data_IF_425636571681
#
_entry.id   IF_425636571681
#
_cell.length_a   1.000
_cell.length_b   1.000
_cell.length_c   1.000
_cell.angle_alpha   90.00
_cell.angle_beta   90.00
_cell.angle_gamma   90.00
#
_symmetry.space_group_name_H-M   'P 1'
#
loop_
_entity.id
_entity.type
_entity.pdbx_description
1 polymer ?
#
# COMPACT_ATOMS: atom_id res chain seq x y z
N UNK A 1 8.49 9.83 10.02
CA UNK A 1 9.19 9.31 9.03
C UNK A 1 9.85 10.35 7.73
N UNK A 2 9.99 10.22 6.79
CA UNK A 2 10.12 11.14 5.94
C UNK A 2 8.88 10.72 5.30
N UNK A 3 7.99 11.79 4.43
CA UNK A 3 6.76 11.97 4.54
C UNK A 3 6.55 11.53 3.19
N UNK A 4 7.20 11.44 2.06
CA UNK A 4 7.22 10.50 1.09
C UNK A 4 7.27 9.10 1.50
N UNK A 5 7.29 8.41 2.49
CA UNK A 5 7.22 6.89 2.60
C UNK A 5 5.86 6.48 2.53
N UNK A 6 5.40 7.65 3.94
CA UNK A 6 3.84 7.59 4.15
C UNK A 6 3.31 7.81 2.90
N UNK A 7 3.53 8.98 2.37
CA UNK A 7 2.51 8.75 0.99
C UNK A 7 2.82 7.56 0.12
N UNK A 8 4.03 7.34 -0.06
CA UNK A 8 4.09 6.04 -0.56
C UNK A 8 3.83 4.97 -0.80
N UNK A 9 3.25 4.77 0.57
CA UNK A 9 2.44 3.53 0.72
C UNK A 9 0.81 3.03 1.87
N UNK A 10 0.45 4.21 2.58
CA UNK A 10 -0.38 4.53 3.15
C UNK A 10 -1.65 5.72 2.18
N UNK A 11 -1.07 6.24 1.33
CA UNK A 11 -1.75 7.41 0.75
C UNK A 11 -1.80 8.58 1.36
N UNK A 12 -2.82 9.89 0.95
CA UNK A 12 -2.95 11.02 1.34
C UNK A 12 -3.76 10.37 2.51
N UNK A 13 -3.11 11.40 3.92
CA UNK A 13 -3.76 11.22 5.03
C UNK A 13 -5.54 11.51 5.37
N UNK A 14 -5.45 12.74 4.75
CA UNK A 14 -6.65 13.38 4.69
C UNK A 14 -8.08 12.53 4.38
N UNK A 15 -7.96 11.61 3.03
CA UNK A 15 -8.75 10.45 2.82
C UNK A 15 -8.81 9.30 2.61
N UNK A 16 -7.73 8.64 3.96
CA UNK A 16 -8.12 7.50 4.43
C UNK A 16 -9.37 6.52 4.47
N UNK A 17 -9.47 5.15 3.95
CA UNK A 17 -10.77 4.25 4.54
C UNK A 17 -10.94 4.18 5.99
N UNK A 18 -12.41 4.36 6.33
CA UNK A 18 -12.86 4.53 8.03
C UNK A 18 -12.10 3.44 8.74
N UNK A 19 -12.18 3.84 10.00
CA UNK A 19 -11.80 3.77 11.23
C UNK A 19 -12.05 1.98 11.14
N UNK A 20 -13.43 1.68 11.29
CA UNK A 20 -14.43 0.74 11.20
C UNK A 20 -14.26 -0.38 9.89
N UNK A 21 -14.15 0.20 8.92
CA UNK A 21 -13.49 -0.67 7.55
C UNK A 21 -12.51 -1.29 8.07
N UNK A 22 -11.49 -0.47 8.49
CA UNK A 22 -10.05 -0.70 8.49
C UNK A 22 -10.06 -2.03 10.06
N UNK A 23 -10.74 -2.08 10.79
CA UNK A 23 -11.20 -2.59 11.97
C UNK A 23 -11.46 -4.35 11.17
N UNK A 24 -12.55 -4.29 10.64
CA UNK A 24 -13.73 -5.29 10.06
C UNK A 24 -12.64 -6.11 9.00
N UNK A 25 -11.79 -5.73 8.06
CA UNK A 25 -10.66 -6.03 7.50
C UNK A 25 -9.99 -6.75 8.29
N UNK A 26 -9.35 -6.10 9.06
CA UNK A 26 -8.38 -6.82 10.07
C UNK A 26 -8.55 -7.90 11.15
N UNK A 27 -9.88 -7.68 11.33
CA UNK A 27 -10.57 -8.95 12.37
C UNK A 27 -10.82 -10.02 11.01
N UNK A 28 -11.38 -9.91 9.59
CA UNK A 28 -11.40 -11.32 8.87
C UNK A 28 -9.72 -11.91 8.75
N UNK A 29 -8.58 -10.81 8.87
CA UNK A 29 -7.76 -11.10 7.98
C UNK A 29 -6.76 -12.11 9.02
N UNK A 30 -7.20 -11.84 10.38
CA UNK A 30 -7.15 -12.36 11.44
C UNK A 30 -8.00 -14.14 11.20
N UNK A 31 -9.32 -14.59 11.17
CA UNK A 31 -9.89 -15.01 10.69
C UNK A 31 -9.31 -16.41 9.82
N UNK A 32 -8.87 -15.43 8.36
CA UNK A 32 -8.48 -16.06 7.28
C UNK A 32 -6.62 -16.51 7.64
N UNK A 33 -5.99 -16.33 8.65
CA UNK A 33 -4.77 -16.40 9.12
C UNK A 33 -5.13 -17.85 9.57
N UNK A 34 -5.81 -17.69 10.79
CA UNK A 34 -6.07 -18.74 11.98
C UNK A 34 -6.79 -19.86 11.22
N UNK A 35 -8.08 -19.77 10.26
CA UNK A 35 -8.70 -20.81 9.63
C UNK A 35 -7.35 -21.53 8.18
N UNK A 36 -6.54 -20.78 7.86
CA UNK A 36 -5.76 -21.05 6.99
C UNK A 36 -4.82 -21.56 7.88
N UNK A 37 -4.15 -21.53 8.84
CA UNK A 37 -3.19 -22.09 9.48
C UNK A 37 -4.06 -23.57 10.19
N UNK A 38 -4.86 -23.63 10.69
CA UNK A 38 -5.78 -24.91 10.91
C UNK A 38 -5.70 -26.00 9.73
N UNK A 39 -6.29 -25.35 8.69
CA UNK A 39 -6.69 -26.44 7.50
C UNK A 39 -5.16 -26.87 6.88
N UNK A 40 -3.86 -25.97 7.06
CA UNK A 40 -2.78 -26.44 6.50
C UNK A 40 -1.70 -27.48 7.67
N UNK A 41 -2.46 -27.48 8.90
CA UNK A 41 -1.78 -28.28 9.95
C UNK A 41 -2.50 -29.28 10.02
N UNK A 42 -3.44 -29.47 9.47
CA UNK A 42 -4.87 -30.83 9.41
C UNK A 42 -4.63 -31.48 8.45
N UNK A 43 -4.03 -30.97 7.18
CA UNK A 43 -3.93 -31.99 6.20
C UNK A 43 -2.73 -32.61 5.62
N UNK A 44 -2.69 -33.99 6.11
CA UNK A 44 -1.62 -34.88 6.06
C UNK A 44 -0.94 -35.17 4.42
N UNK A 45 -1.98 -35.44 3.66
CA UNK A 45 -1.96 -35.02 1.85
C UNK A 45 -2.17 -33.86 1.50
N UNK A 46 -1.29 -33.43 1.00
CA UNK A 46 -1.55 -31.91 -0.04
C UNK A 46 -2.37 -31.79 -0.72
N UNK A 47 -2.48 -33.01 -1.33
CA UNK A 47 -3.57 -32.83 -2.69
C UNK A 47 -4.99 -33.39 -2.59
N UNK A 48 -5.12 -34.91 -1.60
CA UNK A 48 -6.54 -35.33 -1.63
C UNK A 48 -7.01 -35.04 -0.21
N UNK A 49 -6.53 -34.53 0.93
CA UNK A 49 -7.13 -34.13 2.06
C UNK A 49 -7.98 -33.29 2.06
N UNK A 50 -9.39 -33.63 2.71
CA UNK A 50 -10.18 -32.46 2.71
C UNK A 50 -10.38 -31.89 4.12
N UNK A 51 -10.58 -30.72 4.10
CA UNK A 51 -10.69 -30.25 5.29
C UNK A 51 -12.27 -29.24 5.85
N UNK A 52 -13.01 -29.66 5.92
CA UNK A 52 -14.50 -29.12 6.16
C UNK A 52 -14.89 -27.24 6.26
N UNK A 53 -13.56 -26.99 7.15
CA UNK A 53 -13.44 -25.24 7.14
C UNK A 53 -12.85 -24.41 6.22
N UNK A 54 -12.45 -25.14 5.11
CA UNK A 54 -11.85 -24.62 3.98
C UNK A 54 -13.42 -24.52 3.44
N UNK A 55 -14.20 -25.17 2.51
CA UNK A 55 -15.30 -24.86 2.35
C UNK A 55 -16.27 -23.82 2.73
N UNK A 56 -16.40 -24.25 4.52
CA UNK A 56 -17.22 -23.03 5.19
C UNK A 56 -16.78 -21.78 5.03
N UNK A 57 -15.03 -21.74 5.38
CA UNK A 57 -14.55 -20.42 5.11
C UNK A 57 -14.59 -19.62 3.84
N UNK A 58 -14.51 -20.37 2.76
CA UNK A 58 -14.59 -20.08 1.36
C UNK A 58 -15.91 -19.24 1.58
N UNK A 59 -17.26 -20.19 2.11
CA UNK A 59 -18.41 -19.27 1.28
C UNK A 59 -18.81 -18.17 2.62
N UNK A 60 -18.09 -18.03 3.49
CA UNK A 60 -17.93 -16.98 4.68
C UNK A 60 -17.25 -15.67 4.13
N UNK A 61 -16.21 -15.78 3.34
CA UNK A 61 -15.47 -15.29 2.91
C UNK A 61 -15.85 -14.09 1.51
N UNK A 62 -16.32 -14.82 0.60
CA UNK A 62 -17.21 -14.13 -0.31
C UNK A 62 -18.27 -12.96 -0.24
N UNK A 63 -19.07 -12.82 0.76
CA UNK A 63 -19.94 -11.73 1.31
C UNK A 63 -19.10 -10.16 1.87
N UNK A 64 -17.89 -11.18 2.62
CA UNK A 64 -16.78 -10.29 3.07
C UNK A 64 -16.55 -9.27 1.86
N UNK A 65 -15.94 -10.45 0.52
CA UNK A 65 -14.91 -9.40 -0.38
C UNK A 65 -15.82 -8.78 -0.72
N UNK A 66 -16.83 -9.15 -1.30
CA UNK A 66 -18.00 -8.37 -1.79
C UNK A 66 -18.21 -7.01 -0.90
N UNK A 67 -18.32 -7.21 0.13
CA UNK A 67 -18.90 -6.25 1.03
C UNK A 67 -17.02 -5.20 0.66
N UNK A 68 -15.59 -5.58 1.35
CA UNK A 68 -14.54 -4.28 0.66
C UNK A 68 -14.55 -3.82 -0.66
N UNK A 69 -14.99 -4.56 -1.64
CA UNK A 69 -15.05 -4.02 -2.70
C UNK A 69 -16.10 -2.74 -2.70
N UNK A 70 -17.19 -3.18 -2.66
CA UNK A 70 -18.30 -1.86 -2.51
C UNK A 70 -17.46 -1.11 -1.13
N UNK A 71 -17.11 -1.09 -0.09
CA UNK A 71 -16.39 -0.20 0.57
C UNK A 71 -15.43 0.55 -0.43
N UNK A 72 -14.47 0.16 -0.93
CA UNK A 72 -13.62 0.62 -1.57
C UNK A 72 -14.13 1.20 -3.07
N UNK A 73 -15.12 1.32 -3.54
CA UNK A 73 -16.14 1.61 -4.33
C UNK A 73 -16.50 3.10 -3.77
N UNK A 74 -17.51 3.20 -2.73
CA UNK A 74 -17.69 4.01 -1.41
C UNK A 74 -16.52 5.12 -1.28
N UNK A 75 -15.41 4.92 -1.06
CA UNK A 75 -14.40 5.76 -0.50
C UNK A 75 -13.88 6.14 -1.84
N UNK A 76 -13.71 5.91 -2.85
CA UNK A 76 -13.44 5.93 -4.18
C UNK A 76 -14.30 7.22 -4.72
N UNK A 77 -15.67 7.23 -4.68
CA UNK A 77 -16.49 8.00 -4.69
C UNK A 77 -16.25 9.66 -4.29
N UNK A 78 -16.80 9.24 -2.86
CA UNK A 78 -16.36 10.79 -1.84
C UNK A 78 -15.08 11.24 -1.91
N UNK A 79 -13.95 10.68 -2.90
CA UNK A 79 -12.51 11.43 -3.02
C UNK A 79 -13.46 11.55 -4.74
N UNK A 80 -13.69 11.54 -5.24
CA UNK A 80 -13.89 12.07 -6.69
C UNK A 80 -15.02 13.23 -6.24
N UNK A 81 -15.91 13.28 -5.21
CA UNK A 81 -16.59 14.19 -5.08
C UNK A 81 -16.12 15.73 -4.30
N UNK A 82 -15.17 15.37 -3.20
CA UNK A 82 -14.64 16.56 -2.06
C UNK A 82 -13.41 16.78 -3.49
N UNK A 83 -12.78 15.51 -4.26
CA UNK A 83 -11.53 16.23 -4.56
C UNK A 83 -12.12 17.12 -6.30
N UNK A 84 -13.50 16.99 -7.13
CA UNK A 84 -13.86 17.78 -7.81
C UNK A 84 -14.11 19.32 -7.27
N UNK A 85 -14.57 19.53 -6.28
CA UNK A 85 -15.08 20.69 -4.86
C UNK A 85 -13.43 21.31 -4.58
N UNK A 86 -12.77 20.68 -5.12
CA UNK A 86 -10.91 21.36 -4.60
C UNK A 86 -10.66 21.90 -6.12
N UNK A 87 -11.11 21.37 -7.28
CA UNK A 87 -10.56 21.54 -8.91
C UNK A 87 -10.83 22.11 -9.92
N UNK A 88 -11.44 23.34 -9.20
CA UNK A 88 -11.73 24.74 -9.82
C UNK A 88 -9.95 25.17 -10.74
N UNK A 89 -9.07 25.19 -9.27
CA UNK A 89 -8.45 26.16 -9.64
C UNK A 89 -7.02 25.25 -10.29
N UNK A 90 -7.44 24.86 -11.74
CA UNK A 90 -5.47 24.75 -12.62
C UNK A 90 -5.57 23.15 -13.22
N UNK A 91 -5.78 23.47 -14.34
CA UNK A 91 -6.08 21.72 -14.63
C UNK A 91 -4.44 20.98 -14.53
N UNK A 92 -3.19 21.33 -15.28
CA UNK A 92 -2.13 20.07 -15.95
C UNK A 92 -1.85 19.19 -14.49
N UNK A 93 -2.02 19.46 -13.34
CA UNK A 93 -1.37 18.84 -12.55
C UNK A 93 -2.49 17.59 -11.80
N UNK A 94 -3.10 17.81 -12.38
CA UNK A 94 -4.61 17.12 -12.27
C UNK A 94 -4.62 15.23 -12.51
N UNK A 95 -3.99 15.34 -13.82
CA UNK A 95 -4.38 14.21 -14.62
C UNK A 95 -3.31 13.25 -14.14
N UNK A 96 -1.96 13.74 -13.97
CA UNK A 96 -1.10 12.84 -13.72
C UNK A 96 -0.92 12.56 -12.23
N UNK A 97 -1.22 13.36 -11.11
CA UNK A 97 -1.85 13.13 -10.21
C UNK A 97 -2.85 11.53 -9.77
N UNK A 98 -4.09 12.33 -10.62
CA UNK A 98 -5.09 10.94 -10.80
C UNK A 98 -4.74 9.88 -11.40
N UNK A 99 -4.24 10.08 -12.25
CA UNK A 99 -3.51 8.52 -12.37
C UNK A 99 -2.30 8.16 -11.83
N UNK A 100 -1.73 8.54 -11.37
CA UNK A 100 -0.64 8.46 -10.35
C UNK A 100 -1.41 7.49 -9.05
N UNK A 101 -2.45 8.16 -8.67
CA UNK A 101 -3.40 7.52 -7.73
C UNK A 101 -4.40 6.52 -8.51
N UNK A 102 -4.59 6.51 -9.41
CA UNK A 102 -5.65 5.58 -10.18
C UNK A 102 -5.15 4.42 -10.23
N UNK A 103 -3.83 4.55 -10.68
CA UNK A 103 -2.76 3.08 -11.32
C UNK A 103 -2.59 2.37 -9.67
N UNK A 104 -2.74 3.15 -8.32
CA UNK A 104 -1.97 2.16 -7.07
C UNK A 104 -3.34 1.85 -6.22
N UNK A 105 -4.70 2.65 -6.59
CA UNK A 105 -5.95 1.74 -5.48
C UNK A 105 -6.28 1.20 -6.58
N UNK A 106 -6.85 1.43 -8.16
CA UNK A 106 -6.84 0.23 -9.10
C UNK A 106 -6.11 -1.28 -9.06
N UNK A 107 -4.77 -1.56 -8.45
CA UNK A 107 -4.35 -2.94 -8.32
C UNK A 107 -5.38 -3.04 -7.22
N UNK A 108 -5.22 -2.53 -6.06
CA UNK A 108 -6.02 -3.23 -5.06
C UNK A 108 -7.33 -3.42 -5.57
N UNK A 109 -7.90 -2.70 -6.16
CA UNK A 109 -9.72 -2.83 -6.49
C UNK A 109 -9.60 -4.42 -7.50
N UNK A 110 -8.61 -4.07 -8.32
CA UNK A 110 -8.55 -5.31 -9.16
C UNK A 110 -8.13 -6.74 -8.43
N UNK A 111 -7.12 -6.36 -7.47
CA UNK A 111 -6.99 -7.91 -6.92
C UNK A 111 -8.41 -8.41 -6.33
N UNK A 112 -8.90 -7.84 -5.27
CA UNK A 112 -9.96 -8.11 -5.23
C UNK A 112 -11.88 -8.71 -5.78
N UNK A 113 -11.60 -7.44 -6.72
CA UNK A 113 -12.13 -8.23 -7.62
C UNK A 113 -11.66 -10.26 -8.34
N UNK A 114 -10.65 -9.96 -9.00
CA UNK A 114 -9.81 -11.10 -9.54
C UNK A 114 -9.99 -12.05 -8.42
N UNK A 115 -9.99 -11.99 -6.77
CA UNK A 115 -10.31 -12.62 -5.60
C UNK A 115 -11.66 -13.44 -6.21
N UNK A 116 -12.53 -12.80 -5.64
CA UNK A 116 -14.30 -12.97 -5.89
C UNK A 116 -14.35 -13.54 -7.24
N UNK A 117 -14.27 -13.22 -8.92
CA UNK A 117 -14.77 -13.64 -9.92
C UNK A 117 -13.97 -14.66 -10.37
N UNK A 118 -12.63 -14.52 -10.27
CA UNK A 118 -11.90 -16.08 -10.87
C UNK A 118 -11.37 -16.71 -9.38
N UNK A 119 -10.81 -16.43 -8.38
CA UNK A 119 -10.67 -17.44 -7.28
C UNK A 119 -11.74 -18.14 -6.36
N UNK A 120 -12.54 -17.51 -5.98
CA UNK A 120 -13.76 -17.94 -5.49
C UNK A 120 -14.63 -19.57 -6.08
N UNK A 121 -14.74 -18.72 -7.55
CA UNK A 121 -15.30 -20.23 -8.53
C UNK A 121 -14.81 -20.90 -8.69
N UNK A 122 -13.19 -20.78 -8.58
CA UNK A 122 -12.47 -21.74 -9.22
C UNK A 122 -12.01 -22.92 -8.04
N UNK A 123 -12.47 -21.89 -6.37
CA UNK A 123 -11.86 -22.85 -4.86
C UNK A 123 -13.10 -23.42 -4.97
N UNK A 124 -14.28 -23.42 -5.37
CA UNK A 124 -15.71 -24.06 -5.11
C UNK A 124 -16.03 -24.99 -6.11
N UNK A 125 -16.08 -24.92 -7.16
CA UNK A 125 -16.47 -25.37 -8.14
C UNK A 125 -15.54 -26.13 -8.71
N UNK A 126 -14.45 -26.09 -9.05
CA UNK A 126 -13.46 -26.42 -10.08
C UNK A 126 -12.28 -27.59 -8.97
N UNK A 127 -12.33 -26.73 -7.63
CA UNK A 127 -11.32 -28.07 -6.52
C UNK A 127 -11.67 -29.23 -6.75
N UNK A 128 -13.09 -29.57 -6.81
CA UNK A 128 -13.66 -30.84 -6.63
C UNK A 128 -13.31 -31.57 -5.17
N UNK A 129 -13.20 -30.69 -4.01
CA UNK A 129 -12.88 -30.85 -3.21
C UNK A 129 -11.15 -31.36 -3.21
N UNK A 130 -10.59 -31.28 -3.73
CA UNK A 130 -9.10 -31.44 -3.79
C UNK A 130 -7.80 -30.08 -3.58
N UNK A 131 -6.51 -30.63 -2.44
CA UNK A 131 -6.03 -29.14 -2.55
C UNK A 131 -5.93 -28.15 -1.33
N UNK A 132 -7.21 -28.91 -0.09
CA UNK A 132 -7.88 -28.10 0.77
C UNK A 132 -6.03 -27.47 1.69
N UNK A 133 -5.22 -28.48 1.82
CA UNK A 133 -3.78 -27.65 1.92
C UNK A 133 -3.50 -26.15 0.85
N UNK A 134 -3.59 -26.34 -0.19
CA UNK A 134 -2.51 -25.52 -0.97
C UNK A 134 -3.70 -23.99 -0.72
N UNK A 135 -5.10 -24.51 -0.48
CA UNK A 135 -6.09 -23.39 -0.17
C UNK A 135 -5.99 -22.57 1.11
N UNK A 136 -5.33 -23.56 2.21
CA UNK A 136 -5.66 -23.17 3.66
C UNK A 136 -4.17 -22.07 3.71
N UNK A 137 -3.31 -22.72 3.11
CA UNK A 137 -2.00 -21.77 2.81
C UNK A 137 -2.26 -20.45 1.86
N UNK A 138 -3.25 -20.64 1.32
CA UNK A 138 -3.18 -19.50 0.44
C UNK A 138 -3.89 -18.21 1.46
N UNK A 139 -4.19 -18.86 2.41
CA UNK A 139 -5.28 -17.80 3.61
C UNK A 139 -4.26 -16.93 4.12
N UNK A 140 -3.25 -18.05 4.73
CA UNK A 140 -1.99 -17.03 5.21
C UNK A 140 -1.69 -15.89 4.77
N UNK A 141 -1.66 -15.57 2.97
CA UNK A 141 -1.60 -14.22 2.53
C UNK A 141 -1.80 -13.03 3.70
N UNK A 142 -2.70 -13.49 4.03
CA UNK A 142 -3.72 -12.50 4.64
C UNK A 142 -3.12 -12.00 6.30
N UNK A 143 -2.18 -12.58 6.79
CA UNK A 143 -1.50 -12.83 7.83
C UNK A 143 -0.78 -11.32 8.02
N UNK A 144 -0.17 -10.59 6.60
CA UNK A 144 0.37 -9.32 6.08
C UNK A 144 -1.18 -8.11 6.77
N UNK A 145 -2.09 -8.63 6.58
CA UNK A 145 -3.16 -7.44 6.72
C UNK A 145 -3.62 -6.63 7.51
N UNK A 146 -3.02 -7.19 9.10
CA UNK A 146 -3.44 -6.13 9.96
C UNK A 146 -2.49 -5.61 10.69
N UNK A 147 -1.30 -5.84 10.18
CA UNK A 147 0.14 -4.67 9.88
C UNK A 147 -0.03 -3.81 9.17
N UNK A 148 -0.91 -3.73 7.66
CA UNK A 148 -1.03 -2.80 6.49
C UNK A 148 -1.93 -1.95 7.73
N UNK A 149 -3.20 -2.51 7.99
CA UNK A 149 -4.29 -1.69 8.60
C UNK A 149 -3.89 -1.06 10.00
N UNK A 150 -2.95 -1.30 10.81
CA UNK A 150 -2.52 -0.92 11.93
C UNK A 150 -1.48 0.23 11.80
N UNK A 151 -1.07 0.20 10.90
CA UNK A 151 -0.22 1.45 10.01
C UNK A 151 -1.19 2.65 9.55
N UNK A 152 -2.19 2.24 9.16
CA UNK A 152 -2.98 3.06 8.45
C UNK A 152 -3.82 3.95 10.53
N UNK A 153 -4.19 2.94 11.04
CA UNK A 153 -4.44 3.91 12.33
C UNK A 153 -3.35 4.74 13.01
N UNK A 154 -2.33 3.92 12.78
CA UNK A 154 -1.11 4.59 13.57
C UNK A 154 -0.67 5.71 12.96
N UNK A 155 -0.83 6.29 11.42
CA UNK A 155 -0.85 7.42 10.80
C UNK A 155 -1.97 8.58 11.04
N UNK A 156 -3.21 7.76 10.91
CA UNK A 156 -4.54 8.55 11.41
C UNK A 156 -4.27 9.40 12.69
N UNK A 157 -3.88 8.92 13.78
CA UNK A 157 -3.52 9.04 15.25
C UNK A 157 -1.84 10.11 15.63
N UNK A 158 -1.48 10.67 14.10
CA UNK A 158 -0.20 10.93 14.10
C UNK A 158 1.35 10.26 15.04
N UNK A 159 0.93 8.99 15.72
CA UNK A 159 2.15 8.75 16.17
C UNK A 159 3.10 7.59 15.63
N UNK A 160 3.37 8.29 14.80
CA UNK A 160 4.53 7.89 13.41
C UNK A 160 5.97 8.38 13.98
N UNK A 161 5.71 8.80 15.37
CA UNK A 161 7.47 8.78 15.68
C UNK A 161 7.29 7.67 16.93
N UNK A 162 6.52 7.89 17.55
CA UNK A 162 6.69 6.14 18.54
C UNK A 162 7.36 5.19 17.95
N UNK A 163 8.26 4.39 18.72
CA UNK A 163 8.87 3.01 18.22
C UNK A 163 7.69 2.20 17.96
N UNK A 164 6.85 2.02 18.26
CA UNK A 164 5.46 0.99 17.50
C UNK A 164 5.44 1.42 16.13
N UNK A 165 5.36 2.52 15.68
CA UNK A 165 5.51 2.63 14.08
C UNK A 165 6.47 2.30 13.53
N UNK A 166 8.00 2.06 13.75
CA UNK A 166 8.99 1.05 13.07
C UNK A 166 9.09 -0.30 13.43
N UNK A 167 8.49 -0.42 14.52
CA UNK A 167 8.27 -2.02 14.97
C UNK A 167 7.31 -2.59 13.66
N UNK A 168 5.68 -1.92 13.33
CA UNK A 168 4.58 -2.18 12.68
C UNK A 168 5.58 -2.19 11.24
N UNK A 169 6.27 -1.35 11.37
CA UNK A 169 6.96 -0.96 9.25
C UNK A 169 7.75 -2.47 9.28
N UNK A 170 8.19 -2.90 10.01
CA UNK A 170 9.05 -3.97 10.24
C UNK A 170 8.71 -5.32 10.21
N UNK A 171 7.55 -5.48 10.99
CA UNK A 171 6.70 -6.37 11.22
C UNK A 171 5.95 -6.62 9.78
N UNK A 172 5.14 -5.32 9.29
CA UNK A 172 4.68 -5.27 8.07
C UNK A 172 5.79 -5.46 6.63
N UNK A 173 6.96 -5.71 6.47
CA UNK A 173 7.97 -5.75 5.62
C UNK A 173 7.79 -7.20 5.54
N UNK A 174 7.94 -8.09 7.08
CA UNK A 174 8.32 -9.25 7.14
C UNK A 174 7.63 -10.03 6.92
N UNK A 175 6.07 -10.14 7.45
CA UNK A 175 4.98 -10.77 6.71
C UNK A 175 4.54 -10.80 5.70
N UNK A 176 4.71 -9.22 4.75
CA UNK A 176 4.57 -9.54 3.54
C UNK A 176 5.57 -10.19 2.98
N UNK A 177 6.95 -10.25 3.49
CA UNK A 177 7.65 -11.30 2.38
C UNK A 177 7.52 -12.13 2.56
N UNK A 178 7.23 -13.01 3.86
CA UNK A 178 7.40 -14.53 3.73
C UNK A 178 6.13 -14.64 3.46
N UNK A 179 4.60 -14.24 4.25
CA UNK A 179 3.30 -14.69 4.10
C UNK A 179 2.51 -14.50 2.53
N UNK A 180 3.19 -13.10 1.95
CA UNK A 180 2.61 -13.29 0.67
C UNK A 180 3.82 -13.39 -0.43
N UNK A 181 5.24 -13.51 -0.65
CA UNK A 181 5.91 -12.86 -1.55
C UNK A 181 6.22 -14.72 -1.47
N UNK A 182 7.08 -15.25 -0.49
CA UNK A 182 7.34 -16.67 -0.22
C UNK A 182 6.68 -17.78 -0.33
N UNK A 183 5.61 -17.19 0.00
CA UNK A 183 4.02 -18.23 -0.17
C UNK A 183 3.97 -18.82 -1.41
N UNK A 184 4.10 -18.42 -2.37
CA UNK A 184 4.23 -19.70 -4.23
C UNK A 184 5.00 -20.40 -4.16
N UNK A 185 6.54 -19.76 -4.18
CA UNK A 185 7.47 -20.58 -3.77
C UNK A 185 7.66 -21.90 -3.15
N UNK A 186 7.16 -21.33 -1.60
CA UNK A 186 6.52 -22.64 -1.22
C UNK A 186 5.74 -23.86 -1.42
N UNK A 187 4.73 -23.01 -2.09
CA UNK A 187 3.89 -24.26 -2.63
C UNK A 187 3.96 -24.87 -3.95
N UNK A 188 5.13 -24.42 -4.92
CA UNK A 188 6.11 -25.05 -5.62
C UNK A 188 6.59 -25.88 -4.76
N UNK A 189 7.32 -26.07 -3.93
CA UNK A 189 8.07 -26.54 -2.89
C UNK A 189 7.40 -27.42 -2.48
N UNK A 190 6.79 -27.19 -1.79
CA UNK A 190 5.52 -28.56 -1.21
C UNK A 190 5.16 -29.24 -2.18
N UNK A 191 4.79 -28.74 -3.32
CA UNK A 191 3.92 -29.78 -4.59
C UNK A 191 5.42 -30.70 -5.31
N UNK A 192 6.63 -30.02 -5.28
CA UNK A 192 7.73 -30.70 -5.90
C UNK A 192 8.00 -31.79 -4.98
N UNK A 193 8.38 -31.65 -3.08
CA UNK A 193 8.58 -32.54 -2.65
C UNK A 193 7.03 -34.03 -2.58
N UNK A 194 6.21 -33.59 -2.30
CA UNK A 194 4.51 -34.53 -2.87
C UNK A 194 5.14 -35.12 -4.12
N UNK A 195 5.54 -34.59 -5.11
CA UNK A 195 5.78 -35.59 -6.69
C UNK A 195 6.98 -35.65 -6.51
N UNK A 196 7.81 -35.77 -5.96
CA UNK A 196 9.48 -36.02 -5.99
C UNK A 196 10.04 -35.74 -6.94
N UNK A 197 9.32 -34.69 -7.65
CA UNK A 197 10.31 -33.44 -8.62
C UNK A 197 11.01 -32.73 -8.46
N UNK A 198 12.30 -32.59 -9.05
CA UNK A 198 12.95 -30.83 -8.67
C UNK A 198 12.29 -29.80 -8.22
N UNK A 199 12.92 -29.21 -7.55
CA UNK A 199 12.10 -27.93 -7.40
C UNK A 199 12.03 -27.16 -9.01
N UNK A 200 13.04 -26.41 -9.81
CA UNK A 200 12.97 -25.84 -10.94
C UNK A 200 12.52 -26.35 -11.85
N UNK A 201 12.21 -27.69 -12.06
CA UNK A 201 11.16 -28.66 -13.07
C UNK A 201 9.71 -28.42 -12.50
N UNK A 202 9.26 -28.13 -11.54
CA UNK A 202 7.75 -27.98 -11.00
C UNK A 202 7.03 -27.13 -11.84
N UNK A 203 7.38 -25.82 -11.92
CA UNK A 203 6.73 -24.92 -13.24
C UNK A 203 6.45 -25.69 -14.89
N UNK A 204 6.99 -26.50 -14.53
CA UNK A 204 7.03 -27.42 -16.23
C UNK A 204 6.11 -28.22 -16.27
N UNK A 205 5.98 -28.64 -14.90
CA UNK A 205 4.96 -30.07 -15.10
C UNK A 205 3.45 -29.88 -14.42
N UNK A 206 3.40 -28.92 -13.58
CA UNK A 206 2.45 -28.38 -13.20
C UNK A 206 1.47 -27.95 -14.36
N UNK A 207 0.38 -28.05 -14.15
CA UNK A 207 -0.59 -27.66 -15.69
C UNK A 207 -0.49 -25.74 -15.70
N UNK A 208 -0.83 -25.40 -16.67
CA UNK A 208 -0.34 -24.56 -17.38
C UNK A 208 -1.34 -23.36 -17.01
N UNK A 209 -2.51 -23.66 -16.67
CA UNK A 209 -3.62 -23.13 -16.03
C UNK A 209 -3.43 -22.50 -14.30
N UNK A 210 -3.08 -23.42 -13.83
CA UNK A 210 -2.34 -23.54 -12.29
C UNK A 210 -1.32 -22.27 -12.30
N UNK A 211 -0.19 -22.46 -12.95
CA UNK A 211 0.77 -21.42 -12.72
C UNK A 211 0.60 -19.74 -13.32
N UNK A 212 -0.29 -19.90 -14.55
CA UNK A 212 -1.38 -18.85 -14.86
C UNK A 212 -1.67 -18.18 -13.87
N UNK A 213 -2.62 -18.82 -12.83
CA UNK A 213 -3.23 -18.66 -11.61
C UNK A 213 -2.06 -17.88 -10.76
N UNK A 214 -1.42 -18.70 -10.45
CA UNK A 214 -0.35 -18.22 -9.46
C UNK A 214 0.69 -17.26 -10.12
N UNK A 215 0.63 -16.72 -11.47
CA UNK A 215 1.64 -15.71 -11.59
C UNK A 215 0.67 -14.57 -11.52
N UNK A 216 -1.23 -14.63 -11.77
CA UNK A 216 -2.15 -13.27 -11.29
C UNK A 216 -1.93 -12.97 -10.15
N UNK A 217 -1.81 -13.64 -9.04
CA UNK A 217 -1.85 -13.39 -7.73
C UNK A 217 -0.52 -13.22 -7.21
N UNK A 218 0.82 -13.70 -7.95
CA UNK A 218 1.78 -13.15 -7.45
C UNK A 218 2.19 -11.62 -7.97
N UNK A 219 1.58 -11.68 -9.18
CA UNK A 219 2.25 -10.24 -9.59
C UNK A 219 2.13 -9.07 -9.01
N UNK A 220 0.64 -8.87 -8.52
CA UNK A 220 -0.05 -7.76 -7.33
C UNK A 220 1.56 -7.61 -6.50
N UNK A 221 1.54 -8.51 -6.02
CA UNK A 221 2.27 -9.04 -4.64
C UNK A 221 3.57 -8.04 -4.70
N UNK A 222 4.22 -8.93 -5.91
CA UNK A 222 5.79 -8.94 -6.11
C UNK A 222 6.15 -7.19 -6.36
N UNK A 223 4.93 -6.63 -7.07
CA UNK A 223 4.88 -5.09 -7.11
C UNK A 223 4.72 -4.09 -5.91
N UNK A 224 3.45 -4.61 -4.82
CA UNK A 224 3.53 -4.07 -3.83
C UNK A 224 5.14 -4.08 -2.53
N UNK A 225 5.81 -5.63 -2.49
CA UNK A 225 6.70 -5.82 -2.22
C UNK A 225 7.72 -4.98 -2.31
N UNK A 226 8.32 -4.79 -4.11
CA UNK A 226 9.13 -3.74 -4.51
C UNK A 226 8.99 -2.22 -4.03
N UNK A 227 7.88 -1.59 -3.82
CA UNK A 227 7.24 -0.66 -3.76
C UNK A 227 7.70 -0.30 -1.72
N UNK A 228 7.10 -1.56 -1.00
CA UNK A 228 7.84 -1.55 0.52
C UNK A 228 9.23 -1.17 0.60
N UNK A 229 10.03 -2.49 -0.12
CA UNK A 229 12.03 -2.52 -0.19
C UNK A 229 11.80 -1.26 -1.03
N UNK A 230 11.66 -0.59 -2.13
CA UNK A 230 11.98 0.57 -2.22
C UNK A 230 11.67 2.20 -1.37
N UNK A 231 10.71 1.81 -0.68
CA UNK A 231 9.99 2.80 0.41
C UNK A 231 11.50 2.40 1.98
N UNK A 232 11.75 1.16 2.01
CA UNK A 232 12.24 1.03 3.21
C UNK A 232 13.64 1.32 2.65
N UNK A 233 14.29 1.14 1.82
CA UNK A 233 15.54 1.50 1.23
C UNK A 233 15.94 3.11 1.12
N UNK A 234 14.71 3.85 1.02
CA UNK A 234 14.82 5.66 1.18
C UNK A 234 14.72 6.27 2.15
N UNK A 235 14.35 5.34 3.21
CA UNK A 235 14.26 5.59 4.56
C UNK A 235 15.73 5.25 5.78
N UNK A 236 16.43 4.57 4.95
CA UNK A 236 18.05 4.16 5.20
C UNK A 236 19.09 5.49 4.31
N UNK A 237 18.93 5.39 3.33
CA UNK A 237 19.53 6.86 2.43
C UNK A 237 19.25 7.71 2.43
N UNK A 238 18.59 7.91 2.58
CA UNK A 238 18.28 9.22 2.97
C UNK A 238 18.39 9.71 4.07
N UNK A 239 19.24 9.05 5.22
CA UNK A 239 19.56 9.53 6.14
C UNK A 239 21.10 10.72 5.88
N UNK A 240 21.68 9.82 4.90
CA UNK A 240 23.18 10.40 4.43
C UNK A 240 22.76 11.72 4.28
N UNK A 241 22.07 12.27 3.24
CA UNK A 241 22.33 13.66 2.37
C UNK A 241 22.05 14.85 3.51
N UNK A 242 21.96 14.76 4.89
CA UNK A 242 21.70 16.07 5.91
C UNK A 242 22.55 15.65 6.93
N UNK A 243 24.04 15.36 6.40
CA UNK A 243 24.66 15.57 7.48
C UNK A 243 25.80 16.66 6.92
N UNK A 244 26.49 17.91 7.46
CA UNK A 244 27.74 18.66 6.88
C UNK A 244 27.22 19.38 5.74
N UNK A 245 26.73 20.32 5.93
CA UNK A 245 27.55 21.79 5.50
C UNK A 245 27.44 22.65 7.08
N UNK A 246 28.62 22.76 7.46
CA UNK A 246 29.09 23.71 8.58
C UNK A 246 28.17 24.95 8.39
N UNK A 247 27.84 25.85 9.20
CA UNK A 247 27.51 27.26 9.17
C UNK A 247 28.70 27.96 9.43
N UNK A 248 29.10 28.97 8.29
CA UNK A 248 30.28 29.70 8.69
C UNK A 248 29.92 30.37 9.66
N UNK A 249 30.58 30.90 10.54
CA UNK A 249 30.31 31.73 12.08
C UNK A 249 30.35 33.33 11.07
N UNK A 250 28.89 34.21 11.97
CA UNK A 250 28.88 35.52 11.77
C UNK A 250 30.36 36.37 12.32
N UNK A 251 30.65 37.25 11.25
CA UNK A 251 31.93 38.23 12.52
C UNK A 251 31.32 39.43 12.65
N UNK A 252 31.42 39.94 13.67
CA UNK A 252 30.47 41.08 14.65
C UNK A 252 31.41 42.34 13.56
N UNK A 253 30.68 43.72 13.97
CA UNK A 253 30.53 44.99 12.89
C UNK A 253 31.58 45.43 13.69
N UNK A 254 32.21 46.69 12.27
CA UNK A 254 32.91 47.92 12.58
C UNK A 254 32.67 48.81 11.48
N UNK A 255 32.59 50.10 12.12
CA UNK A 255 32.16 51.19 10.99
C UNK A 255 32.69 51.76 9.81
N UNK A 256 32.77 52.62 9.26
CA UNK A 256 32.97 53.55 8.14
C UNK A 256 34.20 53.88 7.61
N UNK A 257 34.48 53.73 6.58
CA UNK A 257 34.24 55.61 5.67
C UNK A 257 34.14 55.47 4.18
N UNK A 258 34.07 56.38 3.60
CA UNK A 258 33.39 56.46 2.29
C UNK A 258 34.08 57.00 0.88
N UNK A 259 34.10 56.47 -0.22
CA UNK A 259 34.04 56.75 -1.63
C UNK A 259 33.44 55.74 -2.47
N UNK A 260 32.35 56.87 -3.32
CA UNK A 260 32.28 57.58 -4.52
C UNK A 260 32.37 57.27 -5.99
N UNK A 261 31.49 57.47 -6.83
CA UNK A 261 31.24 57.10 -8.24
C UNK A 261 31.04 55.59 -8.28
N UNK A 262 29.91 55.19 -9.17
CA UNK A 262 29.12 55.39 -9.79
C UNK A 262 28.80 53.64 -10.54
N UNK A 263 27.15 53.97 -11.19
CA UNK A 263 26.04 54.46 -11.67
C UNK A 263 25.22 53.28 -12.28
N UNK A 264 24.07 53.43 -12.33
CA UNK A 264 22.88 54.61 -12.79
C UNK A 264 21.53 54.42 -12.34
N UNK A 265 20.77 55.23 -13.38
CA UNK A 265 18.96 54.65 -13.30
C UNK A 265 18.77 53.10 -13.13
N UNK A 266 17.52 53.11 -12.26
CA UNK A 266 16.66 53.96 -11.60
C UNK A 266 15.11 53.72 -12.40
N UNK A 267 14.17 52.85 -11.46
CA UNK A 267 12.58 53.82 -11.54
C UNK A 267 12.16 52.98 -10.56
N UNK A 268 11.73 54.05 -9.49
CA UNK A 268 11.04 52.96 -8.58
C UNK A 268 10.19 54.36 -7.84
N UNK A 269 9.53 54.27 -7.76
CA UNK A 269 7.72 55.14 -7.04
C UNK A 269 6.43 54.26 -7.22
N UNK A 270 6.02 53.39 -5.98
CA UNK A 270 5.82 53.96 -4.41
C UNK A 270 4.43 54.14 -4.82
N UNK A 271 3.94 53.33 -3.55
CA UNK A 271 2.13 53.76 -3.27
C UNK A 271 2.18 54.99 -2.57
N UNK A 272 1.37 55.76 -2.02
CA UNK A 272 0.64 56.78 -1.32
C UNK A 272 0.03 57.71 -2.02
N UNK A 273 -1.60 57.82 -1.74
CA UNK A 273 -1.67 57.97 -0.26
C UNK A 273 -2.52 58.63 0.35
N UNK A 274 -4.07 58.69 0.23
CA UNK A 274 -5.06 59.84 1.11
C UNK A 274 -5.29 61.32 0.31
N UNK A 275 -6.56 61.42 0.73
CA UNK A 275 -6.85 63.12 0.72
C UNK A 275 -7.86 63.75 -0.35
N UNK A 276 -8.94 63.59 -0.61
CA UNK A 276 -9.89 64.55 -1.27
C UNK A 276 -10.58 65.34 0.10
N UNK A 277 -10.98 66.71 -0.37
CA UNK A 277 -11.69 67.04 -1.20
C UNK A 277 -11.50 68.71 -1.70
N UNK A 278 -12.31 69.45 -2.56
CA UNK A 278 -13.08 70.24 -2.47
C UNK A 278 -13.73 70.40 -4.38
N UNK A 279 -14.97 71.32 -4.34
CA UNK A 279 -15.29 71.67 -5.56
C UNK A 279 -14.96 73.19 -6.31
N UNK A 280 -15.93 73.50 -7.30
CA UNK A 280 -15.48 74.99 -7.90
C UNK A 280 -14.37 74.68 -8.49
N UNK A 281 -14.33 75.09 -10.31
CA UNK A 281 -15.48 76.15 -10.58
C UNK A 281 -16.34 74.78 -11.80
#
# INVERSE_FOLDING_TARGET
MHPLFVICFYGDTRFDRPLTVTLVSSIQAIMASTAGYIISTSCEDIIEDQHWLTSSYILFAVPYFVYDIYAMFLCYWHKLQIKGHEVDNGSKSKALAVAGYLRREFLMVLHHVVMVTMCFPISVFWRQGKGDYFQGVMFLAELSTPSVCLGKILIQYKQQHRLLHKVNGAVMLLTFFLCRVLLFPYLYYAYGRYASIPFLRVPFTVPWQCNLGATLLMAPQLYWCSLIFRGAFRLFTGKSSRSRKPIAPVKPDSEGHASLFQSANGYNTQMVGRESPTMSH
#
